data_IF_497659593511
#
_entry.id   IF_497659593511
#
_cell.length_a   1.000
_cell.length_b   1.000
_cell.length_c   1.000
_cell.angle_alpha   90.00
_cell.angle_beta   90.00
_cell.angle_gamma   90.00
#
_symmetry.space_group_name_H-M   'P 1'
#
loop_
_entity.id
_entity.type
_entity.pdbx_description
1 polymer ?
#
# COMPACT_ATOMS: atom_id res chain seq x y z
N UNK A 1 -2.53 -16.59 26.61
CA UNK A 1 -3.52 -14.99 26.17
C UNK A 1 -2.26 -14.15 26.85
N UNK A 2 -1.69 -13.36 26.10
CA UNK A 2 -0.64 -12.33 26.22
C UNK A 2 -1.40 -10.83 25.54
N UNK A 3 -2.02 -10.89 26.63
CA UNK A 3 -2.98 -9.34 26.12
C UNK A 3 -1.84 -8.30 26.63
N UNK A 4 -0.69 -7.33 25.80
CA UNK A 4 -0.12 -6.27 25.90
C UNK A 4 -0.97 -5.32 25.36
N UNK A 5 -1.39 -4.24 26.44
CA UNK A 5 -2.14 -3.03 26.01
C UNK A 5 -1.37 -1.92 25.54
N UNK A 6 -0.46 -2.23 25.93
CA UNK A 6 0.54 -1.01 25.50
C UNK A 6 1.38 -1.11 23.86
N UNK A 7 0.67 -2.32 23.21
CA UNK A 7 1.66 -2.92 22.11
C UNK A 7 0.73 -2.75 20.97
N UNK A 8 -0.53 -2.46 20.85
CA UNK A 8 -1.44 -2.15 20.16
C UNK A 8 -0.81 -1.78 18.39
N UNK A 9 0.47 -0.94 18.58
CA UNK A 9 0.80 0.00 17.62
C UNK A 9 2.18 -0.72 16.91
N UNK A 10 1.59 -1.07 15.67
CA UNK A 10 3.32 -1.77 15.04
C UNK A 10 3.34 -0.80 13.89
N UNK A 11 5.27 -0.52 14.16
CA UNK A 11 5.49 0.56 12.72
C UNK A 11 6.62 -0.07 12.07
N UNK A 12 6.72 -0.33 11.04
CA UNK A 12 7.65 -1.14 10.06
C UNK A 12 8.00 0.21 9.10
N UNK A 13 9.32 0.14 9.11
CA UNK A 13 10.20 1.25 7.91
C UNK A 13 10.52 0.16 6.45
N UNK A 14 10.02 0.65 5.76
CA UNK A 14 10.41 -0.29 4.21
C UNK A 14 11.40 0.78 3.37
N UNK A 15 12.51 -0.11 2.53
CA UNK A 15 12.52 1.20 2.04
C UNK A 15 12.08 1.26 0.10
N UNK A 16 11.59 2.11 0.31
CA UNK A 16 10.98 2.17 -1.44
C UNK A 16 11.98 3.37 -2.27
N UNK A 17 11.14 3.26 -3.23
CA UNK A 17 11.91 3.78 -4.60
C UNK A 17 10.61 5.44 -4.62
N UNK A 18 10.83 6.45 -3.77
CA UNK A 18 9.98 7.31 -4.12
C UNK A 18 10.57 8.78 -4.63
N UNK A 19 9.31 9.12 -5.25
CA UNK A 19 9.76 10.39 -6.12
C UNK A 19 8.20 11.39 -5.69
N UNK A 20 8.19 12.27 -5.24
CA UNK A 20 7.23 13.00 -5.02
C UNK A 20 7.40 14.21 -3.10
N UNK A 21 6.89 14.81 -3.41
CA UNK A 21 6.69 15.01 -2.21
C UNK A 21 6.04 14.32 -0.95
N UNK A 22 6.56 14.68 0.33
CA UNK A 22 6.57 13.88 1.59
C UNK A 22 4.88 13.99 1.72
N UNK A 23 4.42 12.29 2.03
CA UNK A 23 3.10 12.58 1.62
C UNK A 23 2.43 11.58 3.44
N UNK A 24 1.60 11.26 3.73
CA UNK A 24 0.97 10.56 4.51
C UNK A 24 -0.58 10.36 4.34
N UNK A 25 -0.90 9.14 4.46
CA UNK A 25 -2.21 8.57 3.65
C UNK A 25 -1.63 7.28 4.25
N UNK A 26 -3.41 6.82 5.02
CA UNK A 26 -4.07 5.60 5.51
C UNK A 26 -5.15 4.92 4.63
N UNK A 27 -4.49 3.25 4.92
CA UNK A 27 -5.42 2.54 4.22
C UNK A 27 -6.05 1.15 4.66
N UNK A 28 -7.21 0.85 4.42
CA UNK A 28 -7.38 -0.55 5.01
C UNK A 28 -6.39 -1.47 4.73
N UNK A 29 -5.74 -1.72 5.84
CA UNK A 29 -4.64 -3.17 5.86
C UNK A 29 -4.91 -3.68 5.14
N UNK A 30 -6.21 -5.05 5.28
CA UNK A 30 -6.73 -5.92 4.24
C UNK A 30 -6.74 -5.99 3.00
N UNK A 31 -7.37 -4.63 2.30
CA UNK A 31 -7.33 -4.50 0.75
C UNK A 31 -5.88 -4.53 0.33
N UNK A 32 -5.02 -3.84 1.14
CA UNK A 32 -3.42 -3.60 0.41
C UNK A 32 -2.90 -4.95 0.27
N UNK A 33 -3.21 -5.99 1.41
CA UNK A 33 -2.62 -7.14 1.52
C UNK A 33 -3.35 -8.38 0.46
N UNK A 34 -4.64 -7.93 0.09
CA UNK A 34 -5.42 -8.33 -1.13
C UNK A 34 -4.88 -8.07 -2.53
N UNK A 35 -4.55 -6.81 -2.50
CA UNK A 35 -4.24 -6.36 -3.71
C UNK A 35 -2.63 -6.86 -3.39
N UNK A 36 -1.79 -7.33 -3.10
CA UNK A 36 -0.31 -7.59 -3.23
C UNK A 36 -0.35 -9.01 -2.72
N UNK A 37 -1.47 -9.82 -2.27
CA UNK A 37 -1.19 -11.55 -2.65
C UNK A 37 -1.92 -11.64 -4.30
N UNK A 38 -2.32 -10.83 -4.57
CA UNK A 38 -2.83 -11.18 -5.97
C UNK A 38 -1.79 -10.56 -7.30
N UNK A 39 -1.36 -9.53 -6.99
CA UNK A 39 -0.08 -9.15 -8.05
C UNK A 39 1.04 -10.26 -7.96
N UNK A 40 1.34 -11.00 -9.30
CA UNK A 40 2.81 -11.33 -9.34
C UNK A 40 3.88 -11.03 -9.75
N UNK A 41 4.16 -10.35 -8.78
CA UNK A 41 5.51 -9.59 -8.97
C UNK A 41 6.47 -9.30 -8.29
N UNK A 42 8.04 -9.24 -8.01
CA UNK A 42 8.78 -9.29 -6.67
C UNK A 42 8.47 -7.77 -6.37
N UNK A 43 8.37 -6.63 -7.18
CA UNK A 43 8.45 -5.43 -7.18
C UNK A 43 6.84 -4.80 -7.97
N UNK A 44 6.19 -4.04 -7.04
CA UNK A 44 4.68 -3.52 -7.03
C UNK A 44 4.99 -1.77 -7.63
N UNK A 45 4.34 -1.65 -8.31
CA UNK A 45 4.20 0.47 -8.63
C UNK A 45 3.05 0.97 -7.55
N UNK A 46 3.21 1.73 -6.78
CA UNK A 46 2.33 2.24 -6.07
C UNK A 46 2.41 4.16 -6.67
N UNK A 47 1.30 4.38 -7.42
CA UNK A 47 0.95 5.46 -8.01
C UNK A 47 -0.05 6.45 -7.00
N UNK A 48 0.24 7.44 -5.94
CA UNK A 48 -0.26 8.66 -4.98
C UNK A 48 -0.48 9.80 -5.65
N UNK A 49 -1.41 10.62 -5.45
CA UNK A 49 -2.15 11.84 -5.30
C UNK A 49 -1.37 12.69 -4.54
N UNK A 50 -2.60 12.25 -3.63
CA UNK A 50 -2.74 13.04 -1.95
C UNK A 50 -3.31 12.06 -1.45
N UNK A 51 -3.73 12.58 0.31
CA UNK A 51 -4.06 11.65 1.30
C UNK A 51 -5.65 11.30 0.97
N UNK A 52 -6.34 12.17 0.29
CA UNK A 52 -7.93 12.32 -0.23
C UNK A 52 -8.30 11.14 -1.12
N UNK A 53 -7.09 10.78 -2.37
CA UNK A 53 -6.96 10.16 -3.41
C UNK A 53 -6.95 9.24 -3.53
N UNK A 54 -7.34 8.06 -4.31
CA UNK A 54 -7.59 6.72 -4.40
C UNK A 54 -5.95 6.33 -4.94
N UNK A 55 -5.53 5.22 -4.35
CA UNK A 55 -3.80 4.51 -4.62
C UNK A 55 -4.18 3.61 -5.58
N UNK A 56 -3.43 3.73 -6.80
CA UNK A 56 -3.21 2.71 -8.02
C UNK A 56 -2.04 1.87 -7.97
N UNK A 57 -2.31 0.28 -7.56
CA UNK A 57 -1.32 -0.30 -7.41
C UNK A 57 -1.00 -1.23 -8.62
N UNK A 58 -0.13 -1.74 -8.94
CA UNK A 58 0.60 -2.56 -10.33
C UNK A 58 1.56 -3.40 -10.07
N UNK A 59 1.10 -4.38 -10.83
CA UNK A 59 2.78 -4.70 -10.76
C UNK A 59 3.93 -4.30 -11.74
N UNK A 60 5.01 -4.15 -10.97
CA UNK A 60 6.23 -3.02 -11.77
C UNK A 60 7.06 -3.88 -12.81
N UNK A 61 6.34 -5.23 -13.09
CA UNK A 61 7.16 -5.93 -14.22
C UNK A 61 6.27 -5.53 -15.62
N UNK A 62 6.94 -5.69 -16.72
CA UNK A 62 5.83 -5.69 -18.27
C UNK A 62 4.79 -6.65 -18.51
N UNK A 63 5.20 -7.91 -18.19
CA UNK A 63 3.98 -8.91 -18.34
C UNK A 63 3.08 -9.12 -17.51
N UNK A 64 3.02 -8.50 -16.41
CA UNK A 64 2.11 -8.56 -15.40
C UNK A 64 1.54 -6.94 -15.28
N UNK A 65 1.51 -5.80 -15.88
CA UNK A 65 1.37 -4.62 -15.73
C UNK A 65 -0.12 -4.35 -16.13
N UNK A 66 -0.57 -5.36 -17.07
CA UNK A 66 -2.18 -5.09 -17.37
C UNK A 66 -3.28 -5.40 -16.22
N UNK A 67 -2.79 -5.67 -15.56
CA UNK A 67 -4.07 -5.61 -13.70
C UNK A 67 -3.66 -4.37 -13.28
N UNK A 68 -4.56 -3.42 -13.01
CA UNK A 68 -5.06 -2.30 -12.54
C UNK A 68 -5.64 -2.51 -11.51
N UNK A 69 -5.01 -2.37 -9.80
CA UNK A 69 -5.94 -2.15 -8.70
C UNK A 69 -6.13 -0.61 -8.42
N UNK A 70 -7.59 -0.61 -7.78
CA UNK A 70 -7.58 0.26 -6.79
C UNK A 70 -7.80 0.51 -5.46
N UNK A 71 -7.36 1.63 -4.06
CA UNK A 71 -7.85 1.41 -2.92
C UNK A 71 -8.11 2.66 -2.67
N UNK A 72 -9.06 2.40 -1.95
CA UNK A 72 -10.04 3.68 -1.22
C UNK A 72 -8.74 3.96 -0.19
N UNK A 73 -8.61 5.65 0.31
CA UNK A 73 -7.91 6.13 1.81
C UNK A 73 -8.88 5.93 2.55
N UNK A 74 -8.37 5.84 3.73
CA UNK A 74 -9.34 5.84 5.22
C UNK A 74 -9.12 7.65 5.69
N UNK A 75 -10.20 7.84 5.90
CA UNK A 75 -9.97 8.92 7.06
C UNK A 75 -9.24 8.61 8.40
N UNK A 76 -8.01 9.33 7.85
CA UNK A 76 -7.18 9.23 10.00
C UNK A 76 -7.99 10.20 10.45
#
# INVERSE_FOLDING_TARGET
MANNPEQEEAEEVVSVNYDGEALEIGFNVSYVIDVLATLQSEDVRTTLSDSNSSALLEAANEKHSEALYVVMPMRL
#
